data_IF_289638209064
#
_entry.id   IF_289638209064
#
_cell.length_a   1.000
_cell.length_b   1.000
_cell.length_c   1.000
_cell.angle_alpha   90.00
_cell.angle_beta   90.00
_cell.angle_gamma   90.00
#
_symmetry.space_group_name_H-M   'P 1'
#
loop_
_entity.id
_entity.type
_entity.pdbx_description
1 polymer ?
#
# COMPACT_ATOMS: atom_id res chain seq x y z
N UNK A 1 42.66 46.37 -10.77
CA UNK A 1 42.04 46.28 -11.64
C UNK A 1 41.25 45.55 -11.32
N UNK A 2 39.79 45.59 -10.67
CA UNK A 2 39.20 45.03 -11.08
C UNK A 2 37.97 45.03 -11.76
N UNK A 3 37.80 43.41 -12.66
CA UNK A 3 36.92 42.87 -13.79
C UNK A 3 36.04 42.36 -12.40
N UNK A 4 34.27 43.24 -12.91
CA UNK A 4 33.32 42.44 -13.02
C UNK A 4 33.13 41.64 -14.15
N UNK A 5 32.49 40.28 -13.48
CA UNK A 5 31.77 39.55 -15.01
C UNK A 5 30.38 39.57 -14.35
N UNK A 6 29.24 39.61 -15.00
CA UNK A 6 28.02 39.81 -14.92
C UNK A 6 27.62 38.00 -14.99
N UNK A 7 26.83 37.78 -13.95
CA UNK A 7 25.83 36.54 -14.39
C UNK A 7 24.38 36.96 -14.78
N UNK A 8 24.82 36.90 -16.06
CA UNK A 8 23.49 36.33 -16.99
C UNK A 8 22.52 35.28 -16.30
N UNK A 9 21.05 35.89 -15.85
CA UNK A 9 20.17 35.33 -15.63
C UNK A 9 19.36 34.44 -16.31
N UNK A 10 19.62 33.13 -16.61
CA UNK A 10 18.71 32.28 -17.54
C UNK A 10 17.54 32.03 -17.24
N UNK A 11 16.74 33.01 -17.51
CA UNK A 11 14.91 33.50 -17.68
C UNK A 11 14.54 31.90 -18.31
N UNK A 12 13.99 30.89 -17.84
CA UNK A 12 12.94 30.14 -18.00
C UNK A 12 12.14 30.57 -19.28
N UNK A 13 12.20 30.00 -20.97
CA UNK A 13 11.34 30.57 -21.75
C UNK A 13 9.79 30.40 -21.06
N UNK A 14 8.85 31.34 -21.36
CA UNK A 14 7.32 31.28 -21.08
C UNK A 14 6.92 30.71 -22.83
N UNK A 15 5.95 29.58 -22.57
CA UNK A 15 5.70 28.60 -23.74
C UNK A 15 4.70 29.79 -24.12
N UNK A 16 4.67 29.74 -25.91
CA UNK A 16 3.42 30.23 -26.60
C UNK A 16 2.77 29.68 -26.62
N UNK A 17 1.56 29.96 -26.82
CA UNK A 17 0.26 29.31 -27.25
C UNK A 17 -0.21 28.63 -28.38
N UNK A 18 -0.81 27.53 -28.69
CA UNK A 18 -1.10 27.00 -30.64
C UNK A 18 0.46 26.70 -30.82
N UNK A 19 0.58 24.94 -30.51
CA UNK A 19 1.21 24.19 -31.25
C UNK A 19 0.03 23.72 -31.99
N UNK A 20 0.41 23.51 -33.15
CA UNK A 20 -0.66 22.75 -34.05
C UNK A 20 -0.25 20.93 -33.88
N UNK A 21 -1.38 20.38 -33.51
CA UNK A 21 -1.44 18.86 -33.48
C UNK A 21 -1.37 18.33 -34.45
N UNK A 22 -0.38 17.20 -35.29
CA UNK A 22 -0.13 16.45 -36.03
C UNK A 22 -0.40 15.10 -35.74
N UNK A 23 -1.14 14.67 -36.52
CA UNK A 23 -1.60 12.76 -36.97
C UNK A 23 -0.71 12.31 -37.56
N UNK A 24 -0.70 11.11 -36.85
CA UNK A 24 0.65 9.94 -37.46
C UNK A 24 1.86 10.35 -36.88
N UNK A 25 2.08 11.09 -36.43
CA UNK A 25 3.84 11.74 -35.31
C UNK A 25 3.88 10.65 -34.37
N UNK A 26 5.12 10.17 -34.40
CA UNK A 26 6.05 9.76 -32.76
C UNK A 26 7.21 10.97 -32.51
N UNK A 27 7.22 10.90 -31.83
CA UNK A 27 8.52 11.51 -31.27
C UNK A 27 9.18 10.46 -29.98
N UNK A 28 10.81 10.01 -30.49
CA UNK A 28 11.76 8.99 -29.86
C UNK A 28 12.21 10.19 -28.97
N UNK A 29 11.93 9.12 -27.30
CA UNK A 29 12.09 9.62 -26.05
C UNK A 29 12.80 8.71 -25.33
N UNK A 30 14.05 9.59 -24.53
CA UNK A 30 14.83 8.67 -23.87
C UNK A 30 14.63 9.06 -22.23
N UNK A 31 14.38 7.82 -21.32
CA UNK A 31 13.90 8.04 -20.16
C UNK A 31 14.74 8.68 -19.29
N UNK A 32 14.74 9.71 -18.58
CA UNK A 32 16.19 10.93 -17.84
C UNK A 32 16.44 9.98 -16.72
N UNK A 33 15.58 8.79 -16.18
CA UNK A 33 15.54 8.60 -14.80
C UNK A 33 15.22 6.91 -14.40
N UNK A 34 15.41 6.39 -13.71
CA UNK A 34 15.82 4.92 -13.11
C UNK A 34 14.00 4.39 -12.46
N UNK A 35 13.61 3.67 -13.19
CA UNK A 35 12.31 3.55 -12.48
C UNK A 35 11.16 4.20 -12.75
N UNK A 36 10.83 4.59 -14.25
CA UNK A 36 9.83 5.59 -14.43
C UNK A 36 9.04 4.38 -14.85
N UNK A 37 7.31 5.77 -13.73
CA UNK A 37 6.28 4.39 -14.50
C UNK A 37 5.84 4.41 -15.83
N UNK A 38 5.34 3.82 -16.13
CA UNK A 38 4.49 3.75 -17.04
C UNK A 38 3.25 3.19 -17.03
N UNK A 39 2.30 4.12 -16.89
CA UNK A 39 0.84 3.72 -16.45
C UNK A 39 0.03 3.41 -17.05
N UNK A 40 -1.60 2.87 -16.81
CA UNK A 40 -2.61 2.83 -16.86
C UNK A 40 -3.09 4.28 -17.77
N UNK A 41 -3.32 4.92 -17.16
CA UNK A 41 -4.03 6.63 -17.71
C UNK A 41 -2.74 7.43 -16.99
N UNK A 42 -3.12 8.71 -17.48
CA UNK A 42 -1.92 9.95 -17.54
C UNK A 42 -2.34 10.62 -15.81
N UNK A 43 -1.83 10.44 -14.91
CA UNK A 43 -1.57 10.49 -13.54
C UNK A 43 -0.92 9.37 -12.82
N UNK A 44 -0.66 9.49 -11.45
CA UNK A 44 -0.32 8.93 -10.87
C UNK A 44 -1.39 8.24 -10.32
N UNK A 45 -2.40 8.12 -9.99
CA UNK A 45 -3.50 7.52 -9.30
C UNK A 45 -3.68 6.00 -10.08
N UNK A 46 -3.22 6.01 -11.51
CA UNK A 46 -3.43 5.32 -12.27
C UNK A 46 -2.05 4.14 -11.79
N UNK A 47 -2.70 2.56 -11.67
CA UNK A 47 -1.58 1.66 -11.62
C UNK A 47 -0.78 1.68 -12.46
N UNK A 48 0.81 1.49 -11.77
CA UNK A 48 2.39 1.04 -13.08
C UNK A 48 1.84 -0.13 -13.66
N UNK A 49 2.20 -0.12 -14.55
CA UNK A 49 1.78 -1.35 -15.41
C UNK A 49 3.45 -2.02 -15.46
N UNK A 50 4.42 -1.31 -15.46
CA UNK A 50 6.15 -1.74 -14.95
C UNK A 50 6.49 -0.44 -15.28
N UNK A 51 7.62 -0.60 -15.08
CA UNK A 51 8.88 0.31 -14.86
C UNK A 51 10.14 0.41 -16.03
N UNK A 52 10.37 1.69 -16.39
CA UNK A 52 11.00 2.17 -17.32
C UNK A 52 12.94 2.27 -16.78
N UNK A 53 13.59 2.11 -17.25
CA UNK A 53 14.87 1.94 -16.52
C UNK A 53 15.95 3.34 -17.79
N UNK A 54 16.64 3.67 -16.68
CA UNK A 54 17.21 5.32 -17.54
C UNK A 54 17.81 5.09 -18.88
N UNK A 55 17.85 5.73 -19.72
CA UNK A 55 18.27 5.64 -20.97
C UNK A 55 17.71 4.54 -21.99
N UNK A 56 16.35 3.69 -21.32
CA UNK A 56 15.81 3.12 -22.09
C UNK A 56 14.90 4.22 -23.27
N UNK A 57 14.41 3.94 -24.25
CA UNK A 57 14.64 4.59 -25.57
C UNK A 57 12.85 3.89 -25.53
N UNK A 58 11.65 4.87 -25.66
CA UNK A 58 10.74 5.32 -26.12
C UNK A 58 10.04 5.81 -27.34
N UNK A 59 8.76 5.41 -28.09
CA UNK A 59 8.11 5.78 -28.94
C UNK A 59 7.04 7.10 -28.29
N UNK A 60 6.87 8.55 -27.87
CA UNK A 60 6.10 9.12 -27.56
C UNK A 60 4.32 9.24 -28.63
N UNK A 61 3.70 9.06 -28.33
CA UNK A 61 2.57 9.03 -29.50
C UNK A 61 1.35 9.90 -29.03
N UNK A 62 0.93 10.15 -28.11
CA UNK A 62 -0.17 11.38 -28.06
C UNK A 62 0.23 11.88 -26.69
N UNK A 63 -0.09 12.94 -26.20
CA UNK A 63 0.14 14.02 -24.98
C UNK A 63 -1.33 14.10 -24.55
N UNK A 64 -1.85 14.38 -23.13
CA UNK A 64 -2.52 14.33 -22.05
C UNK A 64 -2.47 16.37 -22.69
N UNK A 65 -4.27 16.34 -22.33
CA UNK A 65 -4.51 17.41 -22.91
C UNK A 65 -3.79 19.22 -22.44
N UNK A 66 -3.36 18.37 -20.98
CA UNK A 66 -2.62 19.38 -20.16
C UNK A 66 -0.92 19.05 -20.13
N UNK A 67 -0.48 18.26 -21.56
CA UNK A 67 1.00 18.04 -21.80
C UNK A 67 1.51 17.90 -20.61
N UNK A 68 1.27 17.32 -19.78
CA UNK A 68 2.05 16.74 -18.44
C UNK A 68 2.57 15.59 -18.54
N UNK A 69 1.68 14.41 -19.28
CA UNK A 69 2.09 13.10 -19.49
C UNK A 69 2.05 12.85 -21.03
N UNK A 70 2.57 11.60 -21.58
CA UNK A 70 2.61 11.23 -22.76
C UNK A 70 2.03 9.71 -22.86
N UNK A 71 1.61 9.51 -24.04
CA UNK A 71 1.40 8.01 -24.28
C UNK A 71 2.79 7.29 -25.22
N UNK A 72 3.13 6.72 -24.24
CA UNK A 72 4.68 6.28 -25.20
C UNK A 72 4.35 4.52 -25.22
N UNK A 73 4.74 4.10 -26.26
CA UNK A 73 5.49 2.99 -26.55
C UNK A 73 6.68 1.98 -26.00
N UNK A 74 7.00 1.27 -25.69
CA UNK A 74 8.21 0.80 -24.94
C UNK A 74 8.08 -0.49 -25.62
N UNK A 75 9.43 -1.20 -25.98
CA UNK A 75 9.70 -2.39 -26.83
C UNK A 75 8.80 -2.95 -27.79
N UNK A 76 8.10 -2.22 -28.72
CA UNK A 76 7.37 -2.43 -29.93
C UNK A 76 6.13 -2.80 -28.88
N UNK A 77 5.75 -3.56 -27.65
CA UNK A 77 4.49 -3.92 -27.24
C UNK A 77 3.87 -3.22 -26.41
N UNK A 78 4.51 -2.91 -25.53
CA UNK A 78 4.07 -2.01 -24.19
C UNK A 78 3.74 -0.76 -24.35
N UNK A 79 2.13 -0.16 -24.21
CA UNK A 79 1.32 1.45 -24.50
C UNK A 79 0.96 1.58 -23.24
N UNK A 80 1.68 2.64 -22.38
CA UNK A 80 0.86 3.29 -21.34
C UNK A 80 1.44 4.87 -21.33
N UNK A 81 1.16 5.52 -20.06
CA UNK A 81 1.39 6.87 -19.82
C UNK A 81 2.22 7.01 -18.76
N UNK A 82 3.29 7.62 -19.28
CA UNK A 82 4.19 8.42 -18.54
C UNK A 82 4.55 9.93 -18.53
N UNK A 83 5.23 10.28 -17.38
CA UNK A 83 5.32 11.76 -16.88
C UNK A 83 6.67 12.42 -17.99
N UNK A 84 5.31 13.45 -18.58
CA UNK A 84 6.81 14.23 -19.89
C UNK A 84 8.00 14.70 -19.45
N UNK A 85 8.09 15.44 -18.21
CA UNK A 85 9.15 15.73 -17.38
C UNK A 85 10.51 15.28 -17.37
N UNK A 86 9.63 13.62 -17.28
CA UNK A 86 10.94 12.95 -17.17
C UNK A 86 11.52 12.17 -18.40
N UNK A 87 10.98 12.45 -19.35
CA UNK A 87 11.16 12.27 -20.70
C UNK A 87 12.31 13.80 -21.54
N UNK A 88 13.15 12.72 -22.30
CA UNK A 88 14.05 13.81 -23.45
C UNK A 88 13.46 13.37 -24.69
N UNK A 89 12.64 13.83 -25.39
CA UNK A 89 11.95 13.92 -26.06
C UNK A 89 12.97 14.24 -27.47
N UNK A 90 12.92 13.52 -28.94
CA UNK A 90 13.36 14.19 -30.18
C UNK A 90 12.33 15.26 -30.74
N UNK A 91 12.25 16.36 -30.64
CA UNK A 91 11.08 17.34 -30.96
C UNK A 91 9.93 18.21 -29.80
N UNK A 92 9.40 19.19 -30.33
CA UNK A 92 8.15 19.64 -29.00
C UNK A 92 6.93 18.36 -28.71
N UNK A 93 7.03 17.96 -27.70
CA UNK A 93 5.49 17.12 -27.22
C UNK A 93 4.51 17.35 -27.90
N UNK A 94 4.57 18.67 -27.95
CA UNK A 94 3.22 19.42 -27.89
C UNK A 94 2.69 19.47 -29.43
N UNK A 95 3.41 18.90 -29.92
CA UNK A 95 2.64 18.37 -31.85
C UNK A 95 2.55 17.14 -31.87
N UNK A 96 2.37 16.50 -30.85
CA UNK A 96 1.32 15.05 -31.07
C UNK A 96 -0.06 15.23 -30.77
N UNK A 97 -0.54 14.32 -31.28
CA UNK A 97 -2.07 14.05 -30.93
C UNK A 97 -2.56 14.30 -29.47
N UNK A 98 -3.57 15.08 -29.31
CA UNK A 98 -4.43 14.92 -27.92
C UNK A 98 -4.75 13.72 -28.13
N UNK A 99 -4.79 12.76 -26.92
CA UNK A 99 -5.61 11.50 -27.06
C UNK A 99 -7.55 11.87 -26.57
N UNK A 100 -7.81 11.96 -27.53
CA UNK A 100 -9.44 12.49 -26.74
C UNK A 100 -10.19 11.86 -26.32
N UNK A 101 -10.84 11.67 -25.02
CA UNK A 101 -11.71 10.57 -24.26
C UNK A 101 -11.23 10.64 -23.24
N UNK A 102 -10.12 10.52 -22.72
CA UNK A 102 -9.74 10.62 -21.32
C UNK A 102 -9.76 12.15 -20.55
N UNK A 103 -10.80 12.51 -20.22
CA UNK A 103 -10.37 13.55 -19.19
C UNK A 103 -10.18 12.88 -17.58
N UNK A 104 -9.30 13.63 -17.21
CA UNK A 104 -8.69 13.26 -16.22
C UNK A 104 -9.61 13.42 -14.95
N UNK A 105 -10.49 12.71 -14.87
CA UNK A 105 -11.83 12.60 -14.64
C UNK A 105 -11.66 11.62 -12.88
N UNK A 106 -10.77 12.16 -12.14
CA UNK A 106 -11.31 12.58 -10.79
C UNK A 106 -12.43 13.46 -10.74
N UNK A 107 -13.36 13.44 -9.43
CA UNK A 107 -14.65 13.82 -9.59
C UNK A 107 -14.51 15.48 -9.46
N UNK A 108 -15.37 16.56 -10.07
CA UNK A 108 -15.44 17.58 -10.73
C UNK A 108 -14.86 18.73 -9.08
N UNK A 109 -13.26 19.20 -10.05
CA UNK A 109 -13.03 20.47 -8.72
C UNK A 109 -14.04 21.81 -9.08
N UNK A 110 -14.77 22.17 -8.22
CA UNK A 110 -15.48 23.35 -8.27
C UNK A 110 -15.32 24.44 -9.46
N UNK A 111 -15.78 25.11 -9.80
CA UNK A 111 -15.50 26.40 -10.55
C UNK A 111 -15.47 27.62 -10.55
N UNK A 112 -13.90 28.16 -11.01
CA UNK A 112 -13.53 29.63 -10.56
C UNK A 112 -14.59 30.57 -11.27
N UNK A 113 -15.69 31.22 -10.67
CA UNK A 113 -16.05 32.31 -10.86
C UNK A 113 -15.46 33.75 -11.27
N UNK A 114 -15.31 34.00 -11.94
CA UNK A 114 -14.39 35.71 -12.54
C UNK A 114 -15.38 36.29 -12.74
N UNK A 115 -15.10 37.35 -11.81
CA UNK A 115 -15.41 38.87 -11.85
C UNK A 115 -14.63 39.99 -11.69
N UNK A 116 -14.76 41.27 -12.60
CA UNK A 116 -13.96 42.22 -13.03
C UNK A 116 -14.07 43.26 -12.21
N UNK A 117 -12.86 43.98 -12.52
CA UNK A 117 -13.11 45.51 -11.83
C UNK A 117 -14.26 46.35 -11.68
N UNK A 118 -14.55 47.20 -11.11
CA UNK A 118 -13.69 48.43 -11.43
C UNK A 118 -13.43 49.41 -10.03
N UNK A 119 -12.32 50.47 -10.15
CA UNK A 119 -11.82 51.70 -8.96
C UNK A 119 -12.61 52.76 -8.70
N UNK A 120 -12.51 52.36 -7.70
CA UNK A 120 -12.54 53.68 -6.92
C UNK A 120 -12.25 54.38 -5.24
N UNK A 121 -11.40 54.44 -5.05
CA UNK A 121 -11.06 54.87 -3.26
C UNK A 121 -11.97 55.12 -2.53
N UNK A 122 -12.27 54.70 -1.00
CA UNK A 122 -11.89 55.56 -0.22
C UNK A 122 -12.22 54.64 1.34
N UNK A 123 -11.07 55.23 2.40
CA UNK A 123 -11.41 54.39 3.89
C UNK A 123 -11.13 53.25 4.51
N UNK A 124 -10.26 53.18 4.75
CA UNK A 124 -9.51 51.85 5.58
C UNK A 124 -10.92 51.41 6.55
N UNK A 125 -11.52 50.52 6.47
CA UNK A 125 -12.19 49.96 7.27
C UNK A 125 -11.67 48.69 7.64
N UNK A 126 -11.70 48.67 9.44
CA UNK A 126 -10.76 47.45 9.81
C UNK A 126 -11.54 46.19 9.15
N UNK A 127 -9.94 45.33 8.59
CA UNK A 127 -10.30 44.25 8.32
C UNK A 127 -10.81 43.63 9.38
N UNK A 128 -12.08 42.68 8.96
CA UNK A 128 -13.16 41.85 10.05
C UNK A 128 -11.84 40.84 9.93
N UNK A 129 -11.65 40.21 10.97
CA UNK A 129 -10.70 38.89 11.73
C UNK A 129 -11.16 38.44 10.86
N UNK A 130 -9.87 37.13 10.21
CA UNK A 130 -10.17 35.81 9.28
C UNK A 130 -11.11 34.87 10.00
N UNK A 131 -12.68 35.29 9.12
CA UNK A 131 -13.50 34.00 9.87
C UNK A 131 -13.07 33.05 9.63
N UNK A 132 -12.36 31.74 10.64
CA UNK A 132 -12.46 30.70 11.04
C UNK A 132 -12.92 29.48 10.32
N UNK A 133 -12.79 29.67 9.39
CA UNK A 133 -13.24 28.14 8.21
C UNK A 133 -13.73 27.44 9.11
N UNK A 134 -14.66 26.73 9.26
CA UNK A 134 -15.16 25.82 9.88
C UNK A 134 -14.15 24.69 9.85
N UNK A 135 -13.86 23.83 10.73
CA UNK A 135 -12.20 22.57 10.22
C UNK A 135 -13.39 22.14 9.50
N UNK A 136 -13.27 21.39 8.26
CA UNK A 136 -13.82 19.80 7.62
C UNK A 136 -14.16 18.93 8.01
N UNK A 137 -15.15 18.29 8.01
CA UNK A 137 -15.76 17.40 8.94
C UNK A 137 -15.23 16.07 7.85
N UNK A 138 -14.27 15.01 8.58
CA UNK A 138 -13.84 14.03 8.24
C UNK A 138 -15.14 12.79 8.12
N UNK A 139 -14.98 12.48 6.89
CA UNK A 139 -15.70 11.49 6.03
C UNK A 139 -15.21 9.76 6.62
N UNK A 140 -16.42 9.11 6.08
CA UNK A 140 -15.96 7.60 6.09
C UNK A 140 -15.68 6.86 4.97
N UNK A 141 -15.66 8.01 3.49
CA UNK A 141 -15.56 7.33 2.28
C UNK A 141 -14.36 7.75 2.34
N UNK A 142 -13.63 8.67 2.39
CA UNK A 142 -12.18 8.68 1.62
C UNK A 142 -11.03 9.20 2.56
N UNK A 143 -9.98 8.86 2.75
CA UNK A 143 -9.31 10.03 3.00
C UNK A 143 -8.80 11.10 2.63
N UNK A 144 -9.29 12.34 3.61
CA UNK A 144 -8.23 13.77 3.21
C UNK A 144 -6.81 13.89 3.39
N UNK A 145 -6.76 14.01 2.03
CA UNK A 145 -5.20 14.40 1.85
C UNK A 145 -4.30 15.77 2.10
N UNK A 146 -3.87 16.25 3.01
CA UNK A 146 -3.28 17.37 2.53
C UNK A 146 -1.74 17.32 2.46
N UNK A 147 -1.43 17.96 1.33
CA UNK A 147 0.29 17.67 0.60
C UNK A 147 0.71 19.08 1.13
N UNK A 148 1.92 18.99 1.13
CA UNK A 148 2.98 19.88 1.91
C UNK A 148 4.32 19.91 0.83
N UNK A 149 4.47 20.99 0.33
CA UNK A 149 5.66 21.45 -0.29
C UNK A 149 7.42 21.02 0.46
N UNK A 150 6.94 20.73 1.64
CA UNK A 150 8.13 20.49 2.43
C UNK A 150 7.86 19.04 3.45
N UNK A 151 8.80 18.78 3.92
CA UNK A 151 9.11 17.11 4.93
C UNK A 151 8.45 17.37 5.85
N UNK A 152 8.18 18.77 6.86
CA UNK A 152 7.83 18.70 7.64
C UNK A 152 6.50 19.78 8.28
N UNK A 153 5.68 19.24 7.14
CA UNK A 153 4.22 19.57 7.54
C UNK A 153 3.68 20.57 7.95
N UNK A 154 4.65 21.62 7.52
CA UNK A 154 4.64 23.45 7.79
C UNK A 154 3.97 24.20 6.89
N UNK A 155 3.12 25.06 7.15
CA UNK A 155 2.61 25.92 6.16
C UNK A 155 1.00 25.63 5.96
N UNK A 156 0.29 26.06 5.11
CA UNK A 156 -0.39 25.51 4.34
C UNK A 156 -0.69 24.58 2.94
N UNK A 157 -1.02 23.50 2.93
CA UNK A 157 -1.31 22.46 2.05
C UNK A 157 -1.45 23.39 0.92
N UNK A 158 -0.26 22.77 -0.41
CA UNK A 158 -0.59 23.10 -1.57
C UNK A 158 -1.33 22.35 -2.07
N UNK A 159 -2.02 21.28 -1.75
CA UNK A 159 -3.17 20.40 -2.47
C UNK A 159 -4.03 19.71 -1.31
N UNK A 160 -5.43 19.88 -1.35
CA UNK A 160 -6.27 19.41 -0.67
C UNK A 160 -7.10 18.28 -1.36
N UNK A 161 -6.80 16.97 -1.44
CA UNK A 161 -7.71 15.83 -2.00
C UNK A 161 -8.54 14.84 -0.98
N UNK A 162 -9.44 14.21 -1.67
CA UNK A 162 -9.86 12.83 -1.55
C UNK A 162 -8.60 11.70 -2.05
N UNK A 163 -8.47 10.92 -1.40
CA UNK A 163 -8.02 9.97 -1.59
C UNK A 163 -8.26 8.77 -1.07
N UNK A 164 -8.33 7.49 -1.82
CA UNK A 164 -9.50 6.64 -1.51
C UNK A 164 -8.81 5.00 -0.47
N UNK A 165 -7.49 4.92 -0.66
CA UNK A 165 -6.76 4.30 0.12
C UNK A 165 -5.31 4.78 -0.31
N UNK A 166 -4.55 4.04 1.18
CA UNK A 166 -3.03 4.79 1.41
C UNK A 166 -2.20 3.66 0.73
N UNK A 167 -2.38 3.77 -0.31
CA UNK A 167 -1.30 2.46 -1.87
C UNK A 167 -0.54 3.12 -2.28
N UNK A 168 0.16 4.53 -2.31
CA UNK A 168 0.89 4.98 -3.40
C UNK A 168 2.46 4.77 -3.48
N UNK A 169 2.42 4.89 -4.78
CA UNK A 169 3.70 4.68 -5.55
C UNK A 169 3.88 5.31 -6.45
N UNK A 170 4.99 6.49 -6.03
CA UNK A 170 5.55 7.45 -6.92
C UNK A 170 6.74 7.71 -7.27
N UNK A 171 7.67 6.33 -6.98
CA UNK A 171 8.94 6.29 -7.19
C UNK A 171 9.59 7.41 -7.51
N UNK A 172 9.72 7.73 -8.38
CA UNK A 172 11.44 9.50 -8.91
C UNK A 172 10.14 10.32 -8.80
N UNK A 173 8.84 10.12 -8.90
CA UNK A 173 7.50 11.83 -9.31
C UNK A 173 7.30 11.91 -8.18
N UNK A 174 6.59 13.25 -8.68
CA UNK A 174 6.24 13.99 -8.09
C UNK A 174 4.58 13.72 -7.56
N UNK A 175 3.98 13.99 -6.44
CA UNK A 175 2.58 12.88 -6.21
C UNK A 175 1.37 13.74 -6.95
N UNK A 176 1.97 15.23 -7.31
CA UNK A 176 0.83 16.50 -7.64
C UNK A 176 1.29 17.55 -8.63
N UNK A 177 1.02 18.42 -9.68
CA UNK A 177 1.74 19.81 -9.62
C UNK A 177 1.80 20.25 -8.56
N UNK A 178 2.95 20.99 -8.46
CA UNK A 178 3.23 22.15 -7.22
C UNK A 178 3.64 21.77 -6.08
N UNK A 179 3.94 20.14 -6.16
CA UNK A 179 4.59 19.28 -5.10
C UNK A 179 5.86 19.04 -5.62
N UNK A 180 7.01 19.16 -5.37
CA UNK A 180 8.40 18.63 -5.43
C UNK A 180 8.52 17.04 -6.01
N UNK A 181 9.39 16.72 -6.18
CA UNK A 181 9.16 15.06 -6.46
C UNK A 181 9.74 14.48 -5.07
N UNK A 182 11.36 15.53 -4.14
CA UNK A 182 11.66 15.14 -3.35
C UNK A 182 11.27 16.39 -2.17
N UNK A 183 11.65 15.94 -0.98
CA UNK A 183 11.27 17.01 0.13
C UNK A 183 10.22 17.69 0.50
N UNK A 184 9.11 16.74 -0.14
CA UNK A 184 7.69 16.31 0.63
C UNK A 184 6.77 15.95 1.73
N UNK A 185 6.10 16.44 1.59
CA UNK A 185 4.77 15.67 3.37
C UNK A 185 3.56 15.75 3.24
N UNK A 186 2.68 14.77 3.49
CA UNK A 186 1.45 14.49 3.08
C UNK A 186 0.92 14.09 4.55
N UNK A 187 -0.21 14.81 4.92
CA UNK A 187 -0.99 14.51 6.16
C UNK A 187 -2.64 13.40 5.38
N UNK A 188 -2.64 12.58 5.59
CA UNK A 188 -3.93 11.97 5.57
C UNK A 188 -4.93 12.18 6.57
N UNK A 189 -6.07 12.21 6.68
CA UNK A 189 -7.36 12.04 8.17
C UNK A 189 -8.64 11.23 7.29
N UNK A 190 -8.44 10.74 8.28
CA UNK A 190 -10.29 9.82 7.61
C UNK A 190 -10.84 9.52 9.76
N UNK A 191 -12.25 8.78 9.47
CA UNK A 191 -12.77 8.00 10.22
C UNK A 191 -12.90 6.73 9.45
N UNK A 192 -12.06 6.19 10.45
CA UNK A 192 -12.49 4.56 10.06
C UNK A 192 -12.96 3.80 10.97
N UNK A 193 -14.14 2.71 10.24
CA UNK A 193 -14.89 2.29 10.72
C UNK A 193 -14.25 0.71 11.29
N UNK A 194 -14.11 0.32 13.00
CA UNK A 194 -13.47 -1.50 13.27
C UNK A 194 -14.74 -1.49 13.83
N UNK A 195 -15.04 -3.24 13.15
CA UNK A 195 -16.15 -3.63 13.18
C UNK A 195 -16.38 -4.41 14.89
N UNK A 196 -15.48 -4.57 15.40
CA UNK A 196 -15.02 -5.26 17.10
C UNK A 196 -14.13 -4.81 17.88
N UNK A 197 -14.82 -4.58 18.67
CA UNK A 197 -13.47 -4.13 19.93
C UNK A 197 -12.44 -5.33 19.77
N UNK A 198 -11.31 -5.01 20.56
CA UNK A 198 -9.77 -5.51 20.56
C UNK A 198 -9.02 -4.44 20.37
N UNK A 199 -7.55 -5.23 20.30
CA UNK A 199 -6.59 -5.02 20.14
C UNK A 199 -6.33 -4.62 18.32
N UNK A 200 -5.64 -3.33 17.73
CA UNK A 200 -5.55 -3.78 16.58
C UNK A 200 -4.03 -2.99 16.09
N UNK A 201 -3.53 -4.12 15.17
CA UNK A 201 -2.25 -3.83 14.60
C UNK A 201 -2.49 -3.01 13.32
N UNK A 202 -1.56 -2.07 13.19
CA UNK A 202 -1.47 -1.02 12.38
C UNK A 202 0.31 -1.22 11.86
N UNK A 203 -0.06 -0.93 10.10
CA UNK A 203 1.47 -1.63 9.66
C UNK A 203 1.37 -0.52 8.32
N UNK A 204 2.69 -0.05 8.32
CA UNK A 204 3.43 1.38 7.05
C UNK A 204 4.43 0.08 6.20
N UNK A 205 4.52 0.11 4.81
CA UNK A 205 5.61 0.27 4.27
C UNK A 205 5.96 1.46 3.37
N UNK A 206 6.92 2.33 4.08
CA UNK A 206 7.19 3.87 3.41
C UNK A 206 8.84 3.80 2.95
N UNK A 207 9.06 5.05 2.13
CA UNK A 207 9.93 5.57 1.46
C UNK A 207 9.82 6.66 1.13
N UNK A 208 10.01 7.53 2.38
CA UNK A 208 11.08 7.47 3.87
C UNK A 208 10.02 6.83 5.27
N UNK A 209 9.66 8.49 5.92
CA UNK A 209 9.26 8.37 7.50
C UNK A 209 8.05 8.62 7.76
N UNK A 210 6.75 8.34 8.72
CA UNK A 210 5.86 7.90 8.80
C UNK A 210 5.56 7.68 10.30
N UNK A 211 4.77 8.60 10.56
CA UNK A 211 3.44 8.28 11.77
C UNK A 211 2.17 8.06 11.95
N UNK A 212 1.50 7.44 12.49
CA UNK A 212 0.37 6.85 12.27
C UNK A 212 -0.36 7.24 14.12
N UNK A 213 -1.93 7.74 13.79
CA UNK A 213 -2.20 7.99 15.14
C UNK A 213 -3.71 7.34 14.89
N UNK A 214 -3.86 6.98 15.98
CA UNK A 214 -5.71 6.35 16.10
C UNK A 214 -6.12 6.99 17.55
N UNK A 215 -7.67 8.50 17.19
CA UNK A 215 -8.06 9.19 18.34
C UNK A 215 -6.92 10.09 18.88
N UNK A 216 -5.83 10.20 18.10
CA UNK A 216 -4.40 11.54 18.56
C UNK A 216 -3.73 10.13 19.41
N UNK A 217 -3.44 8.94 19.53
CA UNK A 217 -2.70 8.16 20.20
C UNK A 217 -1.57 7.93 19.17
N UNK A 218 -0.57 8.00 19.09
CA UNK A 218 0.80 7.29 18.10
C UNK A 218 0.72 5.82 18.09
N UNK A 219 0.48 5.64 17.39
CA UNK A 219 0.32 4.18 17.02
C UNK A 219 2.25 3.71 15.97
N UNK A 220 2.54 4.22 15.40
CA UNK A 220 3.47 4.27 14.83
C UNK A 220 4.19 5.66 14.40
N UNK A 221 5.75 5.66 15.34
CA UNK A 221 6.50 6.54 15.29
C UNK A 221 7.65 7.06 14.35
N UNK A 222 8.02 6.48 13.38
CA UNK A 222 9.48 6.36 12.63
C UNK A 222 9.31 7.55 11.57
N UNK A 223 9.30 8.79 12.17
CA UNK A 223 9.66 9.83 11.74
C UNK A 223 11.67 10.35 11.01
N UNK A 224 11.82 9.55 10.72
CA UNK A 224 13.15 9.17 10.05
C UNK A 224 13.40 9.35 8.77
N UNK A 225 14.85 9.49 8.16
CA UNK A 225 14.59 9.32 6.56
C UNK A 225 15.71 8.14 7.13
N UNK A 226 14.81 7.68 6.58
CA UNK A 226 15.42 6.05 6.15
C UNK A 226 14.57 5.38 4.82
N UNK A 227 15.66 4.96 4.23
CA UNK A 227 14.76 4.74 2.67
C UNK A 227 14.16 3.44 2.79
N UNK A 228 13.53 2.78 1.94
CA UNK A 228 12.52 1.60 2.34
C UNK A 228 12.61 0.66 3.34
N UNK A 229 11.25 1.26 4.61
CA UNK A 229 11.08 0.63 5.61
C UNK A 229 9.75 0.01 5.79
N UNK A 230 9.73 -1.10 6.69
CA UNK A 230 8.22 -1.10 7.04
C UNK A 230 8.15 -1.15 8.79
N UNK A 231 6.92 -0.63 9.06
CA UNK A 231 7.00 -0.52 10.43
C UNK A 231 5.46 -0.64 10.76
N UNK A 232 5.43 -1.25 12.01
CA UNK A 232 4.06 -1.66 12.42
C UNK A 232 4.00 -0.78 14.28
N UNK A 233 2.77 -1.26 14.82
CA UNK A 233 2.42 -0.49 16.02
C UNK A 233 0.77 -0.99 16.21
N UNK A 234 0.63 -1.12 17.80
CA UNK A 234 -0.35 -2.26 18.35
C UNK A 234 -1.00 -0.81 19.19
N UNK A 235 -2.66 -0.74 18.47
CA UNK A 235 -3.49 0.38 19.47
C UNK A 235 -4.07 -0.85 20.44
N UNK A 236 -4.23 -0.70 21.62
CA UNK A 236 -4.75 -1.46 22.72
C UNK A 236 -5.94 -1.22 23.23
N UNK A 237 -6.74 -2.34 22.99
CA UNK A 237 -8.43 -1.98 23.59
C UNK A 237 -9.23 -0.90 22.84
N UNK A 238 -8.67 -1.23 21.60
CA UNK A 238 -9.83 -0.32 20.61
C UNK A 238 -11.40 -0.58 20.87
N UNK A 239 -12.69 -0.08 21.09
CA UNK A 239 -13.49 -0.26 20.28
C UNK A 239 -14.21 -0.04 19.35
N UNK A 240 -15.26 -0.77 18.98
CA UNK A 240 -16.03 -1.25 17.86
C UNK A 240 -16.57 0.43 17.42
N UNK A 241 -16.80 0.62 15.95
CA UNK A 241 -17.06 2.16 15.60
C UNK A 241 -16.28 2.93 15.17
N UNK A 242 -17.05 3.91 14.51
CA UNK A 242 -15.57 5.22 14.16
C UNK A 242 -14.83 5.78 15.15
N UNK A 243 -13.55 5.72 14.31
CA UNK A 243 -12.64 6.48 15.10
C UNK A 243 -11.68 7.16 14.07
N UNK A 244 -10.76 8.28 15.08
CA UNK A 244 -10.00 9.49 13.41
C UNK A 244 -8.72 8.85 13.51
N UNK A 245 -8.54 8.48 12.26
CA UNK A 245 -7.30 7.97 11.90
C UNK A 245 -6.33 8.88 11.01
N UNK A 246 -4.95 8.91 11.51
CA UNK A 246 -4.11 10.42 11.13
C UNK A 246 -3.13 9.57 10.64
N UNK A 247 -2.79 9.73 9.10
CA UNK A 247 -1.44 9.10 8.86
C UNK A 247 -0.08 10.42 8.35
N UNK A 248 0.73 10.63 8.40
CA UNK A 248 1.74 11.46 8.33
C UNK A 248 3.26 10.72 7.53
N UNK A 249 3.47 11.45 6.12
CA UNK A 249 4.74 10.62 5.54
C UNK A 249 5.34 11.62 5.03
N UNK A 250 6.61 11.68 4.88
CA UNK A 250 7.32 12.70 4.21
C UNK A 250 8.64 11.86 3.19
N UNK A 251 8.74 12.51 2.47
CA UNK A 251 10.00 12.13 1.74
C UNK A 251 10.85 12.99 1.67
N UNK A 252 12.05 12.62 1.99
CA UNK A 252 13.48 13.36 2.24
C UNK A 252 14.05 13.39 0.42
N UNK A 253 14.03 12.42 -0.09
CA UNK A 253 14.30 12.07 -1.89
C UNK A 253 14.87 11.12 -1.89
N UNK A 254 14.62 10.52 -3.03
CA UNK A 254 14.47 9.26 -3.84
C UNK A 254 13.53 8.20 -4.14
N UNK A 255 13.44 7.25 -3.91
CA UNK A 255 11.97 6.68 -4.54
C UNK A 255 10.82 7.11 -3.44
N UNK A 256 10.05 7.20 -3.28
CA UNK A 256 8.32 7.77 -2.51
C UNK A 256 7.75 6.89 -2.55
N UNK A 257 7.43 6.38 -1.89
CA UNK A 257 6.30 5.15 -1.95
C UNK A 257 5.35 4.75 0.20
N UNK A 258 3.66 4.77 -0.31
CA UNK A 258 3.26 4.33 0.71
C UNK A 258 2.61 3.69 0.87
N UNK A 259 2.10 2.43 1.75
CA UNK A 259 1.03 1.58 2.18
C UNK A 259 1.08 1.65 3.78
N UNK A 260 -0.26 1.65 4.00
CA UNK A 260 -0.88 1.39 5.37
C UNK A 260 -2.19 0.22 5.79
N UNK A 261 -1.63 -0.26 6.40
CA UNK A 261 -2.76 -0.79 6.58
C UNK A 261 -3.19 -1.26 7.88
N UNK A 262 -4.53 -1.55 8.42
CA UNK A 262 -4.24 -2.70 9.95
C UNK A 262 -5.44 -3.58 9.59
N UNK A 263 -5.15 -4.60 10.57
CA UNK A 263 -5.77 -5.75 11.11
C UNK A 263 -6.16 -5.94 12.66
N UNK A 264 -7.02 -6.45 12.96
CA UNK A 264 -7.14 -6.99 14.67
C UNK A 264 -6.02 -8.40 14.82
N UNK A 265 -5.60 -7.36 15.81
CA UNK A 265 -4.35 -8.05 16.82
C UNK A 265 -4.30 -9.50 16.86
N UNK A 266 -5.84 -9.93 17.05
CA UNK A 266 -6.32 -11.46 17.57
C UNK A 266 -5.73 -12.42 16.25
N UNK A 267 -5.60 -11.77 15.02
CA UNK A 267 -4.84 -12.69 13.60
C UNK A 267 -3.00 -12.61 13.80
N UNK A 268 -2.51 -11.91 15.15
CA UNK A 268 -1.21 -11.44 14.94
C UNK A 268 -0.67 -12.10 16.16
N UNK A 269 -1.31 -12.29 17.12
CA UNK A 269 -0.82 -12.92 18.45
C UNK A 269 0.15 -13.94 18.05
N UNK A 270 1.44 -14.51 18.67
CA UNK A 270 1.84 -15.58 18.27
C UNK A 270 1.48 -16.65 18.80
N UNK A 271 -0.15 -16.78 18.45
CA UNK A 271 -1.00 -17.92 18.35
C UNK A 271 -1.45 -18.35 17.27
N UNK A 272 -2.10 -19.88 17.60
CA UNK A 272 -2.47 -20.45 16.90
C UNK A 272 -4.14 -19.98 16.65
N UNK A 273 -4.76 -19.79 15.57
CA UNK A 273 -6.00 -20.17 15.76
C UNK A 273 -6.65 -21.24 15.79
N UNK A 274 -7.24 -22.02 16.61
CA UNK A 274 -7.35 -23.24 16.58
C UNK A 274 -8.97 -23.58 16.76
N UNK A 275 -9.84 -24.48 15.58
CA UNK A 275 -10.59 -24.39 15.22
C UNK A 275 -10.97 -25.84 15.70
N UNK A 276 -11.86 -26.20 16.43
CA UNK A 276 -12.00 -28.18 16.73
C UNK A 276 -13.56 -28.09 16.01
N UNK A 277 -13.19 -29.35 15.38
CA UNK A 277 -14.67 -29.70 14.74
C UNK A 277 -15.16 -31.06 15.39
N UNK A 278 -16.83 -31.62 15.58
CA UNK A 278 -16.49 -32.97 16.16
C UNK A 278 -16.98 -34.18 15.07
N UNK A 279 -16.19 -33.57 13.71
CA UNK A 279 -16.39 -34.49 12.56
C UNK A 279 -15.20 -34.66 11.88
N UNK A 280 -15.05 -34.97 10.59
CA UNK A 280 -13.73 -35.00 10.12
C UNK A 280 -13.29 -34.76 9.37
N UNK A 281 -14.52 -33.55 8.60
CA UNK A 281 -15.10 -33.25 7.34
C UNK A 281 -15.14 -31.60 6.90
N UNK A 282 -14.43 -30.73 7.69
CA UNK A 282 -14.33 -29.30 7.95
C UNK A 282 -15.72 -28.95 7.53
N UNK A 283 -16.85 -29.56 7.17
CA UNK A 283 -18.15 -28.71 6.56
C UNK A 283 -18.78 -27.73 7.58
N UNK A 284 -18.71 -28.53 8.49
CA UNK A 284 -19.52 -28.05 9.78
C UNK A 284 -18.80 -26.47 10.21
N UNK A 285 -19.63 -25.77 10.87
CA UNK A 285 -19.11 -24.73 12.22
C UNK A 285 -18.00 -25.29 12.80
N UNK A 286 -17.10 -24.84 13.46
CA UNK A 286 -16.09 -25.27 14.37
C UNK A 286 -17.42 -24.82 15.95
N UNK A 287 -16.90 -26.34 16.52
CA UNK A 287 -17.34 -26.17 18.14
C UNK A 287 -16.90 -25.59 19.18
N UNK A 288 -15.67 -25.31 18.84
CA UNK A 288 -14.82 -24.81 19.93
C UNK A 288 -13.43 -24.06 19.06
N UNK A 289 -13.56 -23.06 19.04
CA UNK A 289 -11.83 -21.81 18.75
C UNK A 289 -11.54 -21.43 20.06
N UNK A 290 -10.21 -21.66 19.85
CA UNK A 290 -9.56 -20.76 20.74
C UNK A 290 -7.74 -20.34 20.24
N UNK A 291 -7.41 -19.82 21.17
CA UNK A 291 -5.76 -19.59 20.72
C UNK A 291 -4.76 -20.14 21.94
N UNK A 292 -3.74 -20.69 20.83
CA UNK A 292 -3.07 -21.80 21.01
C UNK A 292 -1.69 -21.02 20.96
N UNK A 293 -0.25 -21.35 22.05
CA UNK A 293 1.07 -21.00 21.66
C UNK A 293 1.81 -21.93 20.80
N UNK A 294 1.73 -22.93 20.57
CA UNK A 294 2.14 -24.02 19.44
C UNK A 294 0.85 -24.95 19.87
N UNK A 295 1.11 -26.15 18.37
CA UNK A 295 0.31 -26.64 17.64
C UNK A 295 1.60 -28.31 18.42
N UNK A 296 1.20 -28.99 19.52
CA UNK A 296 1.92 -30.10 20.35
C UNK A 296 0.83 -30.28 21.52
N UNK A 297 0.15 -31.20 21.12
CA UNK A 297 -0.91 -31.71 21.26
C UNK A 297 -0.88 -33.39 21.59
N UNK A 298 -0.83 -34.13 22.95
CA UNK A 298 -0.86 -35.65 22.75
C UNK A 298 -2.53 -35.68 23.86
N UNK A 299 -3.70 -35.80 23.35
CA UNK A 299 -4.93 -36.55 23.83
C UNK A 299 -4.42 -37.71 24.23
N UNK A 300 -3.78 -38.80 23.94
CA UNK A 300 -3.85 -40.01 24.02
C UNK A 300 -5.13 -40.78 23.37
N UNK A 301 -6.04 -41.61 24.50
CA UNK A 301 -7.48 -41.63 23.89
C UNK A 301 -8.82 -40.78 24.38
N UNK A 302 -8.15 -39.70 24.45
CA UNK A 302 -9.36 -38.67 25.03
C UNK A 302 -10.00 -37.61 24.25
N UNK A 303 -11.03 -37.39 24.69
CA UNK A 303 -11.67 -36.19 23.68
C UNK A 303 -10.55 -34.64 24.24
N UNK A 304 -10.15 -34.07 23.20
CA UNK A 304 -9.34 -32.63 23.11
C UNK A 304 -10.58 -31.75 24.05
N UNK A 305 -11.41 -31.67 23.82
CA UNK A 305 -11.89 -31.05 24.99
C UNK A 305 -13.80 -31.53 25.38
N UNK A 306 -14.38 -30.92 26.20
CA UNK A 306 -15.58 -31.18 26.95
C UNK A 306 -16.60 -30.81 25.40
N UNK A 307 -17.14 -32.03 24.99
CA UNK A 307 -18.25 -32.00 23.43
C UNK A 307 -17.22 -32.33 22.41
N UNK A 308 -15.95 -32.76 22.34
CA UNK A 308 -15.80 -32.87 20.99
C UNK A 308 -15.66 -34.92 21.50
N UNK A 309 -15.90 -35.40 20.69
CA UNK A 309 -15.74 -36.93 20.32
C UNK A 309 -14.33 -37.61 20.62
N UNK A 310 -14.44 -38.59 21.29
CA UNK A 310 -12.62 -39.28 21.58
C UNK A 310 -12.02 -39.55 20.28
N UNK A 311 -12.47 -40.25 18.97
CA UNK A 311 -12.40 -40.48 18.01
C UNK A 311 -12.98 -39.54 17.11
N UNK A 312 -12.80 -39.39 15.83
CA UNK A 312 -13.22 -39.01 14.78
C UNK A 312 -13.90 -37.43 14.84
N UNK A 313 -12.05 -36.95 15.52
CA UNK A 313 -12.60 -34.59 15.12
C UNK A 313 -11.56 -34.61 14.11
N UNK A 314 -11.55 -33.11 14.33
CA UNK A 314 -10.33 -32.52 13.56
C UNK A 314 -10.15 -30.92 13.97
N UNK A 315 -8.93 -30.73 13.55
CA UNK A 315 -8.92 -30.00 14.16
C UNK A 315 -8.44 -28.96 13.08
N UNK A 316 -8.25 -27.48 12.75
CA UNK A 316 -7.90 -26.71 11.60
C UNK A 316 -6.62 -25.64 12.66
N UNK A 317 -5.97 -24.98 12.32
CA UNK A 317 -5.16 -24.19 13.04
C UNK A 317 -4.23 -23.15 11.94
N UNK A 318 -4.56 -21.86 12.26
CA UNK A 318 -4.02 -20.78 11.14
C UNK A 318 -3.32 -20.37 11.66
N UNK A 319 -1.96 -19.54 11.24
CA UNK A 319 -1.90 -18.51 11.97
C UNK A 319 -0.79 -17.59 10.68
N UNK A 320 -0.81 -16.20 11.00
CA UNK A 320 0.05 -15.21 10.16
C UNK A 320 1.50 -15.50 10.50
N UNK A 321 2.38 -15.65 10.06
CA UNK A 321 3.67 -15.60 10.10
C UNK A 321 4.91 -14.88 9.14
N UNK A 322 5.52 -14.19 9.84
CA UNK A 322 5.99 -13.26 8.77
C UNK A 322 7.61 -14.28 8.65
N UNK A 323 8.16 -14.40 7.43
CA UNK A 323 8.96 -15.08 6.78
C UNK A 323 10.43 -14.09 6.33
N UNK A 324 11.58 -14.41 6.87
CA UNK A 324 12.96 -13.78 5.90
C UNK A 324 12.58 -14.63 5.14
N UNK A 325 13.43 -14.21 3.89
CA UNK A 325 13.04 -14.50 2.23
C UNK A 325 14.19 -15.96 2.40
N UNK A 326 13.80 -17.31 1.59
CA UNK A 326 14.31 -18.64 1.72
C UNK A 326 13.90 -19.70 1.29
N UNK A 327 14.19 -20.94 1.89
CA UNK A 327 13.83 -22.23 1.68
C UNK A 327 13.49 -22.57 3.31
N UNK A 328 12.12 -23.09 3.45
CA UNK A 328 11.63 -22.94 4.50
C UNK A 328 11.23 -25.18 3.99
N UNK A 329 11.16 -25.63 5.63
CA UNK A 329 10.80 -27.16 6.00
C UNK A 329 9.83 -26.74 6.97
N UNK A 330 8.47 -27.88 6.51
CA UNK A 330 7.84 -28.05 7.75
C UNK A 330 7.35 -29.19 7.89
N UNK A 331 7.12 -29.97 9.06
CA UNK A 331 7.04 -30.84 9.93
C UNK A 331 5.81 -31.23 10.84
N UNK A 332 5.54 -31.84 10.69
CA UNK A 332 4.39 -32.79 11.88
C UNK A 332 4.05 -33.93 11.83
N UNK A 333 4.92 -34.56 13.44
CA UNK A 333 4.89 -35.48 13.62
C UNK A 333 3.32 -36.08 14.21
N UNK A 334 3.09 -36.55 13.99
CA UNK A 334 1.34 -37.78 13.98
C UNK A 334 1.09 -39.40 14.59
N UNK A 335 0.26 -39.63 15.30
CA UNK A 335 -0.41 -40.78 15.70
C UNK A 335 -0.57 -41.46 14.88
N UNK A 336 -0.53 -43.00 15.04
CA UNK A 336 -1.09 -43.96 14.02
C UNK A 336 -2.32 -43.86 13.75
N UNK A 337 -2.57 -43.68 12.47
CA UNK A 337 -4.59 -43.47 11.82
C UNK A 337 -4.44 -42.23 11.48
N UNK A 338 -4.30 -41.19 12.35
CA UNK A 338 -4.09 -39.84 11.67
C UNK A 338 -3.85 -39.10 10.67
N UNK A 339 -4.41 -38.11 9.94
CA UNK A 339 -4.10 -37.13 8.91
C UNK A 339 -3.78 -35.86 9.01
N UNK A 340 -2.74 -35.24 8.30
CA UNK A 340 -2.50 -33.96 8.68
C UNK A 340 -1.64 -33.55 7.07
N UNK A 341 -2.56 -32.45 6.70
CA UNK A 341 -2.22 -31.43 5.47
C UNK A 341 -1.41 -30.19 6.42
N UNK A 342 -0.42 -29.36 5.53
CA UNK A 342 0.05 -28.20 5.95
C UNK A 342 0.20 -27.72 4.58
N UNK A 343 -0.56 -26.21 4.26
CA UNK A 343 -0.22 -24.96 3.61
C UNK A 343 0.37 -23.68 4.10
N UNK A 344 1.15 -23.36 3.13
CA UNK A 344 1.32 -21.52 3.19
C UNK A 344 0.89 -21.00 1.82
N UNK A 345 0.16 -20.20 2.58
CA UNK A 345 -0.63 -18.86 1.61
C UNK A 345 -1.19 -19.93 0.67
N UNK A 346 -2.56 -21.17 1.12
CA UNK A 346 -3.04 -21.93 0.55
C UNK A 346 -2.31 -23.06 -0.81
N UNK A 347 -1.36 -22.95 -0.72
CA UNK A 347 -0.44 -24.01 -1.30
C UNK A 347 0.00 -25.11 -0.50
N UNK A 348 -0.64 -25.91 -1.08
CA UNK A 348 -0.59 -27.42 -0.10
C UNK A 348 1.24 -27.80 -0.02
N UNK A 349 1.87 -28.24 1.15
CA UNK A 349 2.87 -28.28 1.31
C UNK A 349 3.35 -29.79 1.07
N UNK A 350 2.15 -30.08 2.19
CA UNK A 350 2.54 -31.78 2.64
C UNK A 350 0.89 -32.36 2.70
N UNK A 351 0.78 -33.60 2.56
CA UNK A 351 -0.77 -34.09 2.35
C UNK A 351 -0.56 -35.28 2.82
N UNK A 352 -0.87 -36.05 3.89
CA UNK A 352 -0.29 -37.48 4.47
C UNK A 352 -1.38 -38.28 4.87
N UNK A 353 -1.98 -39.08 3.54
CA UNK A 353 -2.85 -40.64 3.30
C UNK A 353 -2.05 -41.43 4.01
N UNK A 354 -1.24 -42.12 4.72
CA UNK A 354 -0.32 -43.37 5.15
C UNK A 354 -0.17 -43.20 6.67
N UNK A 355 -0.36 -44.51 7.52
CA UNK A 355 -0.72 -44.44 8.48
C UNK A 355 0.78 -44.55 9.20
N UNK A 356 1.15 -43.18 10.03
CA UNK A 356 2.55 -42.80 10.99
C UNK A 356 3.53 -42.47 10.64
N UNK A 357 3.87 -41.38 11.14
CA UNK A 357 4.83 -40.97 11.22
C UNK A 357 5.33 -39.23 11.03
N UNK A 358 6.44 -38.77 10.45
CA UNK A 358 7.23 -37.29 10.58
C UNK A 358 6.24 -37.25 8.82
N UNK A 359 5.60 -36.62 8.81
CA UNK A 359 5.07 -35.55 7.75
C UNK A 359 6.12 -33.91 7.67
N UNK A 360 6.51 -34.38 5.75
CA UNK A 360 7.44 -33.18 5.34
C UNK A 360 6.95 -32.29 4.51
N UNK A 361 6.75 -31.01 4.38
CA UNK A 361 6.73 -30.06 3.60
C UNK A 361 7.64 -29.17 3.11
N UNK A 362 7.65 -28.95 2.10
CA UNK A 362 8.87 -27.92 1.65
C UNK A 362 8.05 -26.84 0.62
N UNK A 363 8.84 -25.66 0.62
CA UNK A 363 8.48 -24.72 0.23
C UNK A 363 10.19 -24.03 0.04
N UNK A 364 10.45 -23.33 -1.59
CA UNK A 364 12.19 -23.13 -2.05
C UNK A 364 11.20 -21.76 -1.96
N UNK A 365 12.22 -20.72 -1.93
CA UNK A 365 12.03 -19.41 -1.89
C UNK A 365 11.00 -18.68 -1.50
N UNK A 366 10.75 -18.83 -0.24
CA UNK A 366 9.30 -18.29 0.48
C UNK A 366 9.76 -16.95 0.97
N UNK A 367 8.81 -16.05 -0.06
CA UNK A 367 9.37 -14.05 -0.20
C UNK A 367 9.33 -13.98 1.38
N UNK A 368 10.04 -12.43 1.61
CA UNK A 368 9.90 -11.94 2.75
C UNK A 368 8.35 -11.38 2.75
N UNK A 369 7.82 -11.27 4.13
CA UNK A 369 6.77 -10.65 4.58
C UNK A 369 5.57 -11.91 5.35
N UNK A 370 4.68 -11.55 5.33
CA UNK A 370 3.89 -12.35 6.09
C UNK A 370 3.01 -13.48 5.50
N UNK A 371 3.40 -14.39 5.57
CA UNK A 371 2.71 -15.44 5.51
C UNK A 371 1.71 -16.46 6.27
N UNK A 372 0.75 -17.24 5.41
CA UNK A 372 -0.12 -17.79 6.12
C UNK A 372 0.11 -19.59 6.46
N UNK A 373 0.72 -19.69 7.41
CA UNK A 373 0.56 -21.24 7.56
C UNK A 373 -1.01 -21.86 8.27
N UNK A 374 -1.38 -23.18 7.62
CA UNK A 374 -2.52 -23.93 8.29
C UNK A 374 -2.03 -25.19 8.30
N UNK A 375 -2.59 -25.98 9.33
CA UNK A 375 -2.21 -27.05 9.17
C UNK A 375 -3.78 -27.56 9.52
N UNK A 376 -3.82 -28.48 9.01
CA UNK A 376 -5.23 -29.33 9.41
C UNK A 376 -5.08 -30.53 9.51
N UNK A 377 -5.45 -31.16 10.96
CA UNK A 377 -5.34 -32.67 11.82
C UNK A 377 -6.83 -32.88 11.40
N UNK A 378 -6.58 -34.61 11.80
CA UNK A 378 -7.73 -35.31 11.42
C UNK A 378 -7.65 -36.44 12.37
N UNK A 379 -8.09 -37.06 13.59
CA UNK A 379 -8.32 -38.56 14.53
C UNK A 379 -8.90 -39.05 12.90
N UNK A 380 -8.83 -40.32 13.05
CA UNK A 380 -9.18 -41.40 12.58
C UNK A 380 -9.70 -42.76 13.74
N UNK A 381 -9.01 -42.47 14.73
CA UNK A 381 -9.48 -43.42 16.17
C UNK A 381 -8.44 -44.18 16.41
N UNK A 382 -8.28 -44.27 18.02
CA UNK A 382 -6.82 -44.60 18.30
C UNK A 382 -6.08 -43.98 19.18
N UNK A 383 -5.09 -43.57 19.63
CA UNK A 383 -4.54 -42.36 20.29
C UNK A 383 -4.34 -41.26 19.31
N UNK A 384 -4.60 -40.26 19.33
CA UNK A 384 -4.03 -38.71 18.80
C UNK A 384 -3.39 -38.00 19.50
N UNK A 385 -2.23 -37.21 18.62
CA UNK A 385 -1.56 -36.85 18.93
C UNK A 385 -0.51 -36.10 17.74
N UNK A 386 -0.45 -34.71 17.79
CA UNK A 386 0.32 -33.77 16.73
C UNK A 386 1.73 -33.33 17.77
N UNK A 387 3.02 -32.79 16.56
CA UNK A 387 3.68 -32.29 17.26
C UNK A 387 4.15 -31.34 16.04
N UNK A 388 3.77 -29.79 15.77
CA UNK A 388 4.00 -29.10 14.27
C UNK A 388 5.51 -28.23 14.11
N UNK A 389 6.40 -27.91 13.78
CA UNK A 389 7.34 -26.92 13.87
C UNK A 389 7.75 -26.88 12.29
N UNK A 390 8.57 -25.55 11.53
CA UNK A 390 9.26 -25.46 10.67
C UNK A 390 10.79 -25.28 11.15
N UNK A 391 11.34 -24.94 10.02
CA UNK A 391 13.34 -24.57 10.08
C UNK A 391 13.14 -24.16 8.87
N UNK A 392 13.86 -22.77 8.36
CA UNK A 392 14.39 -22.19 7.64
C UNK A 392 16.09 -22.85 6.90
N UNK A 393 16.64 -23.20 6.26
CA UNK A 393 17.24 -24.27 5.05
C UNK A 393 18.81 -23.25 5.09
#
# INVERSE_FOLDING_TARGET
DRVRRSSQGDTLPTRSPTATHLAGVSLPCAVRVEGLNLREGPSVNFSAITTLTSGATVSALKCSPEGDWLLVESGGQQVGWANAALLDCQGDPAILPIAAGLTASGPPAPTKETAAAPTFASVPTETPAPTVSPLPTLTTAAWRGEYFDNPSLQGEPVLVREDANLEFNWFLDSPAPGIPADNFSVRWSRLVEFGEDGDYQFFASVDDGVRLYVDGIQVIGDWVDNGKADYFGTFTGLKAGAHTVVVEYFESGGYASIKVWSQKASLLENRWRAEYFNNRDWNDPAILVREESDIKHDWGRDAPASGLPEDDFSVRWQRRIFFDPGDYRFYADIADRDRVKIYLDDFLLADDDEDNGIVEGFFGEVGAGFHTVTVEYRDEGGEAEIDFWWQRQ
#
